data_IF_246363024349
#
_entry.id   IF_246363024349
#
_cell.length_a   1.000
_cell.length_b   1.000
_cell.length_c   1.000
_cell.angle_alpha   90.00
_cell.angle_beta   90.00
_cell.angle_gamma   90.00
#
_symmetry.space_group_name_H-M   'P 1'
#
loop_
_entity.id
_entity.type
_entity.pdbx_description
1 polymer ?
#
# COMPACT_ATOMS: atom_id res chain seq x y z
N UNK A 1 77.88 46.54 25.15
CA UNK A 1 77.93 47.03 23.64
C UNK A 1 78.88 46.00 22.96
N UNK A 2 78.94 45.89 21.61
CA UNK A 2 79.14 44.79 20.85
C UNK A 2 78.57 43.88 21.35
N UNK A 3 78.03 42.21 20.21
CA UNK A 3 77.31 42.66 18.94
C UNK A 3 77.23 41.64 18.33
N UNK A 4 76.76 41.15 17.59
CA UNK A 4 76.21 39.85 16.72
C UNK A 4 75.95 38.59 17.35
N UNK A 5 74.91 37.53 16.91
CA UNK A 5 74.29 37.45 15.36
C UNK A 5 74.32 36.24 14.58
N UNK A 6 73.40 35.55 14.80
CA UNK A 6 72.84 34.62 13.47
C UNK A 6 71.70 34.27 13.51
N UNK A 7 71.50 34.01 12.52
CA UNK A 7 69.43 33.50 12.58
C UNK A 7 69.65 31.78 12.24
N UNK A 8 68.76 30.91 12.70
CA UNK A 8 68.43 29.80 11.56
C UNK A 8 66.98 29.48 12.36
N UNK A 9 65.78 29.63 11.46
CA UNK A 9 64.85 28.88 11.37
C UNK A 9 64.99 27.60 11.58
N UNK A 10 63.63 26.86 12.48
CA UNK A 10 63.60 25.22 12.28
C UNK A 10 62.41 25.13 12.51
N UNK A 11 60.98 24.39 12.07
CA UNK A 11 60.41 23.96 12.05
C UNK A 11 58.65 24.82 13.12
N UNK A 12 57.66 24.36 11.65
CA UNK A 12 56.28 24.26 11.99
C UNK A 12 56.20 22.57 13.06
N UNK A 13 55.56 22.91 14.00
CA UNK A 13 54.80 22.20 14.55
C UNK A 13 53.48 22.42 14.77
N UNK A 14 53.02 21.15 14.25
CA UNK A 14 51.47 20.15 14.17
C UNK A 14 50.42 20.99 15.44
N UNK A 15 49.43 20.35 14.94
CA UNK A 15 47.69 20.30 15.27
C UNK A 15 46.79 21.46 16.33
N UNK A 16 45.65 21.17 15.88
CA UNK A 16 44.68 22.25 16.54
C UNK A 16 43.50 21.45 15.99
N UNK A 17 42.72 20.47 15.94
CA UNK A 17 41.40 19.99 16.57
C UNK A 17 40.32 20.72 15.47
N UNK A 18 39.26 19.78 15.03
CA UNK A 18 37.92 19.50 13.73
C UNK A 18 37.56 20.24 15.04
N UNK A 19 36.56 21.03 14.55
CA UNK A 19 34.96 20.44 14.73
C UNK A 19 33.82 21.08 13.81
N UNK A 20 33.81 20.68 12.65
CA UNK A 20 32.63 21.22 11.34
C UNK A 20 31.43 20.57 12.08
N UNK A 21 30.70 21.40 12.68
CA UNK A 21 29.36 20.90 12.96
C UNK A 21 28.57 20.87 11.69
N UNK A 22 27.94 19.20 11.11
CA UNK A 22 27.58 18.91 10.17
C UNK A 22 26.13 19.49 11.12
N UNK A 23 25.07 20.52 10.94
CA UNK A 23 23.89 20.24 11.28
C UNK A 23 22.80 19.19 10.36
N UNK A 24 22.60 17.67 10.46
CA UNK A 24 21.61 17.58 9.69
C UNK A 24 20.47 18.29 10.46
N UNK A 25 19.98 18.54 9.24
CA UNK A 25 18.37 18.70 9.42
C UNK A 25 17.68 17.53 8.71
N UNK A 26 17.52 16.28 9.84
CA UNK A 26 16.20 15.54 9.80
C UNK A 26 14.70 16.33 9.69
N UNK A 27 14.89 15.97 8.18
CA UNK A 27 13.46 16.99 7.98
C UNK A 27 12.36 15.47 8.45
N UNK A 28 11.83 15.54 9.60
CA UNK A 28 10.92 14.47 10.03
C UNK A 28 9.61 14.83 9.24
N UNK A 29 9.09 14.65 8.22
CA UNK A 29 7.75 14.43 7.87
C UNK A 29 6.75 14.32 8.56
N UNK A 30 6.06 14.91 9.20
CA UNK A 30 4.97 14.83 9.96
C UNK A 30 3.37 14.65 9.23
N UNK A 31 3.48 13.44 9.17
CA UNK A 31 2.08 12.47 8.56
C UNK A 31 1.03 13.52 9.52
N UNK A 32 0.21 13.93 9.11
CA UNK A 32 -1.11 14.02 9.54
C UNK A 32 -2.00 13.22 10.72
N UNK A 33 -2.05 13.91 11.73
CA UNK A 33 -2.64 12.71 12.35
C UNK A 33 -3.72 11.83 12.39
N UNK A 34 -4.74 11.96 11.28
CA UNK A 34 -5.82 11.38 10.58
C UNK A 34 -5.38 10.01 10.09
N UNK A 35 -3.74 10.12 9.30
CA UNK A 35 -3.28 9.51 8.46
C UNK A 35 -2.25 8.26 9.36
N UNK A 36 -2.36 8.86 10.42
CA UNK A 36 -1.39 8.14 11.22
C UNK A 36 -2.71 7.17 12.25
N UNK A 37 -3.47 7.47 12.62
CA UNK A 37 -4.20 6.97 12.89
C UNK A 37 -5.36 5.85 11.97
N UNK A 38 -5.81 6.00 11.01
CA UNK A 38 -6.25 5.45 10.26
C UNK A 38 -5.12 4.19 9.69
N UNK A 39 -3.61 4.03 9.80
CA UNK A 39 -2.81 3.26 9.95
C UNK A 39 -2.72 2.67 10.66
N UNK A 40 -3.15 2.93 12.07
CA UNK A 40 -2.94 2.41 13.13
C UNK A 40 -4.38 1.35 13.44
N UNK A 41 -5.57 1.31 12.92
CA UNK A 41 -6.73 1.17 12.81
C UNK A 41 -6.58 -0.03 11.64
N UNK A 42 -6.14 0.27 10.59
CA UNK A 42 -6.09 -1.08 9.53
C UNK A 42 -4.81 -2.00 10.04
N UNK A 43 -4.07 -1.83 11.17
CA UNK A 43 -2.97 -2.48 11.75
C UNK A 43 -3.97 -3.66 12.90
N UNK A 44 -4.17 -2.68 13.67
CA UNK A 44 -5.56 -3.40 14.37
C UNK A 44 -6.60 -4.55 13.91
N UNK A 45 -6.77 -3.76 12.45
CA UNK A 45 -8.33 -4.69 11.63
C UNK A 45 -7.55 -6.04 11.77
N UNK A 46 -6.30 -5.99 11.06
CA UNK A 46 -5.72 -7.31 10.39
C UNK A 46 -4.99 -8.50 11.65
N UNK A 47 -4.67 -7.72 12.96
CA UNK A 47 -4.17 -8.44 13.60
C UNK A 47 -5.38 -9.23 14.74
N UNK A 48 -7.18 -9.06 14.43
CA UNK A 48 -8.05 -9.48 15.08
C UNK A 48 -8.45 -10.36 13.95
N UNK A 49 -7.76 -10.29 12.43
CA UNK A 49 -8.37 -11.38 11.61
C UNK A 49 -8.48 -12.93 12.08
N UNK A 50 -9.56 -13.75 12.63
CA UNK A 50 -9.16 -14.81 12.98
C UNK A 50 -8.46 -15.66 11.82
N UNK A 51 -7.71 -16.76 12.15
CA UNK A 51 -6.92 -17.84 11.60
C UNK A 51 -7.78 -18.93 10.72
N UNK A 52 -7.91 -19.32 9.47
CA UNK A 52 -8.58 -19.92 8.53
C UNK A 52 -8.23 -19.97 6.93
N UNK A 53 -8.78 -20.98 6.57
CA UNK A 53 -9.47 -21.30 5.01
C UNK A 53 -9.68 -20.17 4.00
N UNK A 54 -9.74 -19.00 4.40
CA UNK A 54 -10.04 -18.57 3.51
C UNK A 54 -9.36 -16.60 3.30
N UNK A 55 -9.91 -16.30 2.18
CA UNK A 55 -8.87 -14.62 2.13
C UNK A 55 -9.74 -13.55 2.24
N UNK A 56 -9.29 -12.49 2.18
CA UNK A 56 -9.75 -11.18 2.82
C UNK A 56 -9.99 -10.19 2.14
N UNK A 57 -10.85 -9.47 1.01
CA UNK A 57 -10.98 -9.40 -0.62
C UNK A 57 -11.52 -7.68 -0.25
N UNK A 58 -10.70 -6.55 -0.92
CA UNK A 58 -10.93 -5.17 -0.59
C UNK A 58 -11.72 -5.28 -2.37
N UNK A 59 -12.79 -4.86 -2.19
CA UNK A 59 -13.26 -4.47 -3.49
C UNK A 59 -12.74 -3.57 -4.50
N UNK A 60 -12.13 -3.61 -5.58
CA UNK A 60 -11.27 -2.06 -5.94
C UNK A 60 -12.37 -2.35 -7.51
N UNK A 61 -12.79 -1.18 -7.56
CA UNK A 61 -14.06 -1.21 -8.71
C UNK A 61 -13.58 0.37 -9.78
N UNK A 62 -13.11 0.14 -11.15
CA UNK A 62 -12.92 1.05 -11.94
C UNK A 62 -14.17 0.68 -13.38
N UNK A 63 -14.76 1.60 -13.45
CA UNK A 63 -16.00 1.33 -14.74
C UNK A 63 -14.91 0.54 -16.23
N UNK A 64 -13.64 0.87 -16.89
CA UNK A 64 -13.55 0.48 -17.65
C UNK A 64 -12.86 -0.60 -17.72
N UNK A 65 -12.55 -1.12 -16.32
CA UNK A 65 -11.60 -2.33 -16.23
C UNK A 65 -12.37 -3.40 -15.62
N UNK A 66 -11.85 -4.81 -15.81
CA UNK A 66 -12.36 -6.40 -15.59
C UNK A 66 -12.21 -6.82 -14.64
N UNK A 67 -10.91 -6.14 -13.76
CA UNK A 67 -10.35 -6.92 -12.34
C UNK A 67 -11.47 -6.70 -11.61
N UNK A 68 -11.32 -7.19 -10.18
CA UNK A 68 -12.46 -6.92 -9.37
C UNK A 68 -11.87 -6.22 -8.12
N UNK A 69 -10.86 -6.83 -7.72
CA UNK A 69 -10.01 -6.19 -6.29
C UNK A 69 -8.93 -7.16 -5.77
N UNK A 70 -8.73 -6.42 -4.40
CA UNK A 70 -7.26 -7.10 -4.16
C UNK A 70 -7.51 -8.16 -3.05
N UNK A 71 -6.89 -9.32 -3.05
CA UNK A 71 -7.48 -10.59 -2.38
C UNK A 71 -5.91 -11.24 -1.67
N UNK A 72 -5.95 -11.10 -0.72
CA UNK A 72 -4.91 -11.62 0.56
C UNK A 72 -5.17 -12.62 1.72
N UNK A 73 -4.31 -13.30 1.94
CA UNK A 73 -4.51 -13.88 3.70
C UNK A 73 -4.82 -13.37 4.29
N UNK A 74 -5.74 -13.64 5.53
CA UNK A 74 -5.64 -13.43 6.73
C UNK A 74 -4.46 -13.11 7.29
N UNK A 75 -4.27 -11.91 8.29
CA UNK A 75 -3.32 -11.25 9.13
C UNK A 75 -2.14 -11.10 7.85
N UNK A 76 -2.09 -11.28 6.59
CA UNK A 76 -1.09 -10.47 5.65
C UNK A 76 -1.61 -8.55 5.48
N UNK A 77 -0.65 -8.34 4.98
CA UNK A 77 -0.90 -6.60 5.27
C UNK A 77 -1.37 -6.68 3.85
N UNK A 78 -1.93 -5.50 3.25
CA UNK A 78 -2.29 -5.41 2.38
C UNK A 78 -1.39 -4.97 0.87
N UNK A 79 -0.27 -4.67 1.42
CA UNK A 79 0.77 -4.41 0.55
C UNK A 79 0.75 -6.01 -0.01
N UNK A 80 0.52 -6.92 0.01
CA UNK A 80 0.87 -8.39 -0.25
C UNK A 80 -0.23 -8.74 -0.91
N UNK A 81 -1.38 -7.77 -0.95
CA UNK A 81 -2.29 -8.19 -1.73
C UNK A 81 -2.31 -8.31 -3.20
N UNK A 82 -2.63 -9.14 -3.90
CA UNK A 82 -2.84 -9.04 -5.45
C UNK A 82 -4.28 -8.78 -5.97
N UNK A 83 -3.81 -8.00 -7.02
CA UNK A 83 -4.95 -7.89 -7.91
C UNK A 83 -5.81 -8.74 -8.41
N UNK A 84 -7.00 -9.72 -8.49
CA UNK A 84 -7.24 -10.45 -9.10
C UNK A 84 -8.35 -10.15 -10.29
N UNK A 85 -8.50 -11.17 -10.93
CA UNK A 85 -9.66 -11.50 -11.82
C UNK A 85 -10.04 -12.44 -11.14
N UNK A 86 -11.78 -12.51 -10.90
CA UNK A 86 -12.35 -13.63 -10.24
C UNK A 86 -13.29 -14.15 -11.18
N UNK A 87 -12.89 -15.96 -11.01
CA UNK A 87 -13.42 -16.60 -11.76
C UNK A 87 -14.89 -17.17 -11.46
N UNK A 88 -16.17 -16.94 -12.00
CA UNK A 88 -17.17 -16.60 -11.31
C UNK A 88 -18.25 -17.77 -12.05
N UNK A 89 -17.33 -18.73 -12.38
CA UNK A 89 -18.08 -20.03 -12.57
C UNK A 89 -19.04 -20.99 -12.05
N UNK A 90 -18.84 -20.55 -10.59
CA UNK A 90 -19.63 -21.52 -9.45
C UNK A 90 -20.49 -20.07 -8.42
N UNK A 91 -19.79 -18.74 -8.52
CA UNK A 91 -20.45 -17.85 -7.88
C UNK A 91 -20.11 -16.87 -8.54
N UNK A 92 -21.00 -15.72 -8.63
CA UNK A 92 -21.07 -14.25 -9.23
C UNK A 92 -20.23 -13.51 -7.53
N UNK A 93 -19.26 -12.66 -8.44
CA UNK A 93 -19.20 -12.11 -7.86
C UNK A 93 -20.48 -11.00 -6.93
N UNK A 94 -20.35 -9.93 -5.58
CA UNK A 94 -21.45 -9.42 -4.96
C UNK A 94 -22.15 -8.34 -5.86
N UNK A 95 -21.61 -7.58 -6.37
CA UNK A 95 -22.31 -6.43 -6.99
C UNK A 95 -22.87 -6.98 -8.30
N UNK A 96 -22.56 -7.95 -9.05
CA UNK A 96 -23.07 -8.81 -10.28
C UNK A 96 -24.05 -9.74 -10.13
N UNK A 97 -24.33 -10.17 -8.94
CA UNK A 97 -25.11 -11.38 -8.10
C UNK A 97 -26.37 -9.80 -7.85
N UNK A 98 -26.11 -8.71 -7.42
CA UNK A 98 -27.05 -8.16 -7.43
C UNK A 98 -27.60 -7.15 -8.90
N UNK A 99 -27.05 -6.95 -9.86
CA UNK A 99 -26.60 -6.52 -11.18
C UNK A 99 -26.68 -5.30 -10.93
N UNK A 100 -25.45 -4.54 -9.59
CA UNK A 100 -25.63 -3.09 -9.52
C UNK A 100 -24.00 -3.10 -9.28
N UNK A 101 -23.82 -3.17 -10.54
CA UNK A 101 -22.13 -3.37 -10.72
C UNK A 101 -21.08 -2.00 -10.12
N UNK A 102 -20.37 -2.28 -9.28
CA UNK A 102 -19.43 -1.50 -8.37
C UNK A 102 -20.19 -0.43 -7.62
N UNK A 103 -21.23 -0.86 -6.81
CA UNK A 103 -21.94 -0.39 -5.58
C UNK A 103 -21.85 -0.81 -4.57
N UNK A 104 -20.80 -1.93 -4.42
CA UNK A 104 -19.96 -2.66 -3.39
C UNK A 104 -17.97 -1.85 -3.17
N UNK A 105 -18.02 -0.88 -4.01
CA UNK A 105 -16.77 -0.58 -4.16
C UNK A 105 -15.82 0.13 -2.48
N UNK A 106 -15.21 -0.62 -2.82
CA UNK A 106 -14.05 0.00 -1.32
C UNK A 106 -14.83 -1.04 -0.32
N UNK A 107 -15.60 -1.76 0.13
CA UNK A 107 -16.29 -2.84 0.45
C UNK A 107 -15.42 -4.40 0.89
N UNK A 108 -15.45 -4.80 2.20
CA UNK A 108 -14.77 -5.39 2.56
C UNK A 108 -15.29 -6.99 2.83
N UNK A 109 -14.75 -8.09 2.01
CA UNK A 109 -15.18 -9.29 1.80
C UNK A 109 -14.29 -10.72 2.70
N UNK A 110 -14.95 -11.34 3.46
CA UNK A 110 -14.39 -12.89 3.65
C UNK A 110 -14.92 -13.85 2.24
N UNK A 111 -13.75 -14.37 1.60
CA UNK A 111 -13.68 -15.07 0.40
C UNK A 111 -13.75 -16.11 0.25
N UNK A 112 -14.22 -17.30 -0.01
CA UNK A 112 -14.08 -18.49 -0.27
C UNK A 112 -13.43 -18.72 -1.77
N UNK A 113 -12.44 -19.83 -1.43
CA UNK A 113 -12.16 -19.70 -2.83
C UNK A 113 -10.43 -20.22 -3.03
N UNK A 114 -10.06 -20.23 -4.06
CA UNK A 114 -8.84 -20.77 -4.61
C UNK A 114 -8.09 -20.03 -5.83
N UNK A 115 -6.50 -19.23 -5.57
CA UNK A 115 -5.99 -19.27 -6.57
C UNK A 115 -5.85 -20.16 -7.52
N UNK A 116 -6.29 -20.49 -9.35
CA UNK A 116 -6.26 -21.57 -9.62
C UNK A 116 -4.64 -21.93 -10.40
N UNK A 117 -3.91 -20.58 -9.97
CA UNK A 117 -2.39 -20.91 -11.03
C UNK A 117 -2.23 -20.55 -12.34
N UNK A 118 -3.43 -20.11 -12.80
CA UNK A 118 -3.54 -19.37 -14.16
C UNK A 118 -3.67 -18.12 -14.21
N UNK A 119 -3.30 -17.03 -14.79
CA UNK A 119 -3.40 -15.82 -15.04
C UNK A 119 -4.48 -15.18 -16.33
N UNK A 120 -4.92 -14.23 -16.00
CA UNK A 120 -5.95 -13.31 -17.03
C UNK A 120 -5.69 -12.25 -17.69
N UNK A 121 -5.75 -12.10 -18.63
CA UNK A 121 -5.01 -10.79 -19.68
C UNK A 121 -6.04 -9.46 -19.57
N UNK A 122 -5.72 -8.86 -18.94
CA UNK A 122 -7.02 -7.36 -18.69
C UNK A 122 -6.83 -6.57 -20.06
N UNK A 123 -7.71 -6.07 -21.06
CA UNK A 123 -7.23 -5.26 -21.99
C UNK A 123 -7.09 -3.45 -21.70
N UNK A 124 -8.13 -2.60 -20.89
CA UNK A 124 -7.91 -1.77 -20.40
C UNK A 124 -6.67 -1.16 -19.69
N UNK A 125 -5.97 -2.26 -18.47
CA UNK A 125 -4.51 -2.10 -18.34
C UNK A 125 -3.56 -2.76 -19.11
N UNK A 126 -3.76 -2.99 -19.96
CA UNK A 126 -3.03 -4.76 -20.86
C UNK A 126 -2.31 -5.23 -19.41
N UNK A 127 -2.70 -5.58 -18.66
CA UNK A 127 -2.24 -5.83 -16.91
C UNK A 127 -2.50 -7.67 -17.54
N UNK A 128 -1.54 -8.31 -16.61
CA UNK A 128 -1.86 -9.89 -16.59
C UNK A 128 -1.80 -10.29 -15.06
N UNK A 129 -3.51 -10.68 -14.49
CA UNK A 129 -3.55 -10.95 -13.09
C UNK A 129 -3.98 -12.34 -13.31
N UNK A 130 -3.76 -13.18 -11.75
CA UNK A 130 -3.80 -14.13 -11.10
C UNK A 130 -5.75 -14.25 -11.17
N UNK A 131 -5.95 -15.45 -11.58
CA UNK A 131 -7.23 -15.66 -11.34
C UNK A 131 -7.21 -16.22 -9.99
N UNK A 132 -8.85 -16.00 -9.46
CA UNK A 132 -9.08 -16.23 -8.23
C UNK A 132 -10.68 -16.93 -8.71
N UNK A 133 -11.01 -18.22 -7.92
CA UNK A 133 -12.22 -18.97 -8.32
C UNK A 133 -12.84 -18.85 -6.85
N UNK A 134 -13.85 -17.97 -7.48
CA UNK A 134 -14.78 -18.00 -6.71
C UNK A 134 -15.89 -18.61 -6.00
N UNK A 135 -16.17 -19.51 -4.78
CA UNK A 135 -16.51 -20.27 -4.14
C UNK A 135 -18.09 -20.10 -3.21
N UNK A 136 -17.51 -18.71 -2.39
CA UNK A 136 -18.80 -18.11 -1.75
C UNK A 136 -18.27 -16.95 -1.15
N UNK A 137 -18.96 -15.73 -0.45
CA UNK A 137 -18.22 -14.99 0.40
C UNK A 137 -18.93 -14.14 1.41
N UNK A 138 -18.49 -13.77 2.41
CA UNK A 138 -19.30 -13.12 3.63
C UNK A 138 -18.97 -11.58 3.55
N UNK A 139 -19.83 -10.88 4.07
CA UNK A 139 -19.69 -9.10 3.89
C UNK A 139 -19.10 -9.14 5.42
N UNK A 140 -17.70 -8.33 5.40
CA UNK A 140 -17.12 -7.94 6.58
C UNK A 140 -17.26 -6.33 7.05
N UNK A 141 -17.40 -5.66 6.10
CA UNK A 141 -17.40 -3.94 6.18
C UNK A 141 -18.17 -3.22 4.90
N UNK A 142 -18.86 -1.99 4.98
CA UNK A 142 -18.96 -1.47 4.12
C UNK A 142 -17.90 0.02 4.35
N UNK A 143 -17.73 -0.14 5.20
CA UNK A 143 -16.47 1.28 5.96
C UNK A 143 -15.52 0.63 6.25
N UNK A 144 -14.42 0.30 5.81
CA UNK A 144 -13.35 -0.12 6.28
C UNK A 144 -12.29 0.61 6.03
N UNK A 145 -10.64 0.53 6.73
CA UNK A 145 -9.93 1.46 6.92
C UNK A 145 -8.97 1.67 5.65
N UNK A 146 -9.22 3.04 5.66
CA UNK A 146 -8.35 3.59 4.30
C UNK A 146 -7.39 2.27 3.73
N UNK A 147 -7.17 2.07 2.88
CA UNK A 147 -5.88 1.23 2.62
C UNK A 147 -5.24 1.74 1.27
N UNK A 148 -5.62 3.08 0.62
CA UNK A 148 -5.17 3.56 -1.06
C UNK A 148 -4.31 4.59 -0.56
N UNK A 149 -3.07 5.34 -0.94
CA UNK A 149 -2.18 6.26 -0.74
C UNK A 149 -3.79 7.61 -0.93
N UNK A 150 -4.59 7.26 -2.07
CA UNK A 150 -5.47 8.10 -2.07
C UNK A 150 -6.74 8.78 -1.09
N UNK A 151 -6.87 7.39 -0.67
CA UNK A 151 -7.78 7.65 0.78
C UNK A 151 -7.03 8.39 1.84
N UNK A 152 -5.97 8.45 2.06
CA UNK A 152 -5.40 9.15 3.13
C UNK A 152 -4.76 10.25 3.09
N UNK A 153 -4.95 11.05 1.25
CA UNK A 153 -4.94 11.91 1.17
C UNK A 153 -6.19 12.87 1.17
N UNK A 154 -7.28 12.56 0.99
CA UNK A 154 -8.40 12.40 1.35
C UNK A 154 -9.03 13.72 0.09
N UNK A 155 -8.42 14.02 -0.87
CA UNK A 155 -8.06 14.92 -2.16
C UNK A 155 -8.23 14.67 -3.37
N UNK A 156 -8.45 13.44 -3.53
CA UNK A 156 -8.00 12.40 -4.99
C UNK A 156 -9.50 12.15 -5.75
N UNK A 157 -9.70 13.30 -6.41
CA UNK A 157 -10.91 13.32 -7.16
C UNK A 157 -10.61 11.77 -8.44
N UNK A 158 -12.54 11.21 -8.51
CA UNK A 158 -12.67 9.87 -9.29
C UNK A 158 -12.00 10.57 -10.49
N UNK A 159 -11.90 11.46 -10.99
CA UNK A 159 -11.52 11.80 -12.85
C UNK A 159 -9.83 11.20 -12.22
N UNK A 160 -8.93 11.62 -11.70
CA UNK A 160 -7.49 11.71 -11.55
C UNK A 160 -7.10 10.05 -11.57
N UNK A 161 -8.34 9.05 -10.57
CA UNK A 161 -7.84 7.78 -10.29
C UNK A 161 -8.59 7.12 -11.82
N UNK A 162 -9.21 7.80 -12.28
CA UNK A 162 -10.17 6.86 -13.14
C UNK A 162 -8.72 5.87 -14.15
N UNK A 163 -7.86 6.40 -14.39
CA UNK A 163 -6.53 5.29 -15.23
C UNK A 163 -5.80 4.86 -14.01
N UNK A 164 -5.42 5.21 -12.88
CA UNK A 164 -4.14 5.16 -12.29
C UNK A 164 -4.48 3.77 -11.22
N UNK A 165 -4.10 2.79 -11.75
CA UNK A 165 -4.28 1.61 -10.75
C UNK A 165 -3.42 1.67 -9.86
N UNK A 166 -4.44 1.68 -8.36
CA UNK A 166 -3.18 2.22 -7.06
C UNK A 166 -3.38 0.53 -6.61
N UNK A 167 -1.59 0.66 -6.30
CA UNK A 167 -1.61 -0.60 -5.34
C UNK A 167 -2.06 -0.03 -3.49
N UNK A 168 -2.42 -0.93 -2.74
CA UNK A 168 -2.45 -1.04 -1.45
C UNK A 168 -1.03 -0.77 -0.56
N UNK A 169 -1.21 0.20 0.66
CA UNK A 169 0.27 0.31 1.35
C UNK A 169 -0.23 -0.89 2.55
#
# INVERSE_FOLDING_TARGET
>A
MFIQGMMRAVQFGLAGSLSLGTVFFGGCETVPQGIQQARIEMVQHIAAEPAGDYFIGRRYFKPDYKFWGYVRRPGQPWSTAELVMLNEKQKLAPDRERLDFGSDNNYEYKLYGIFSGDKVYEPASNGIYPEFVLKGYELISTNPPPIFKSQFRGNASPTDLRYVVEKPE
#
